data_IF_298473246071
#
_entry.id   IF_298473246071
#
_cell.length_a   1.000
_cell.length_b   1.000
_cell.length_c   1.000
_cell.angle_alpha   90.00
_cell.angle_beta   90.00
_cell.angle_gamma   90.00
#
_symmetry.space_group_name_H-M   'P 1'
#
loop_
_entity.id
_entity.type
_entity.pdbx_description
1 polymer ?
#
# COMPACT_ATOMS: atom_id res chain seq x y z
N UNK A 1 29.62 -7.01 -14.47
CA UNK A 1 29.88 -5.66 -13.75
C UNK A 1 28.23 -5.29 -13.14
N UNK A 2 28.65 -4.82 -12.10
CA UNK A 2 27.56 -4.48 -11.39
C UNK A 2 27.56 -3.34 -11.28
N UNK A 3 27.05 -1.91 -12.00
CA UNK A 3 27.08 -0.52 -12.34
C UNK A 3 26.02 0.02 -11.27
N UNK A 4 26.89 0.73 -10.10
CA UNK A 4 26.02 1.37 -8.70
C UNK A 4 25.48 2.45 -10.20
N UNK A 5 23.81 2.63 -10.09
CA UNK A 5 23.43 3.87 -10.75
C UNK A 5 22.80 4.79 -9.90
N UNK A 6 23.30 4.79 -8.37
CA UNK A 6 23.89 5.96 -7.61
C UNK A 6 25.35 6.67 -7.65
N UNK A 7 25.94 5.78 -8.16
CA UNK A 7 27.56 6.01 -8.32
C UNK A 7 27.42 6.28 -10.30
N UNK A 8 26.67 6.36 -10.88
CA UNK A 8 26.60 6.87 -12.29
C UNK A 8 26.08 7.85 -12.21
N UNK A 9 24.94 8.18 -11.61
CA UNK A 9 24.10 9.57 -11.16
C UNK A 9 25.34 10.85 -11.03
N UNK A 10 26.00 10.66 -9.61
CA UNK A 10 26.91 11.35 -9.13
C UNK A 10 28.44 11.22 -10.22
N UNK A 11 28.54 10.55 -10.93
CA UNK A 11 29.71 11.12 -11.79
C UNK A 11 29.24 11.91 -13.24
N UNK A 12 27.52 12.03 -13.10
CA UNK A 12 26.83 12.93 -14.57
C UNK A 12 26.76 14.09 -13.36
N UNK A 13 26.71 14.62 -12.38
CA UNK A 13 26.68 15.68 -11.71
C UNK A 13 25.08 15.63 -10.49
N UNK A 14 24.62 14.37 -10.72
CA UNK A 14 23.64 14.53 -9.80
C UNK A 14 23.99 14.03 -8.38
N UNK A 15 24.02 15.45 -7.60
CA UNK A 15 24.46 15.59 -6.19
C UNK A 15 23.57 14.52 -5.61
N UNK A 16 22.04 14.69 -5.62
CA UNK A 16 20.94 14.30 -4.89
C UNK A 16 21.02 13.24 -4.26
N UNK A 17 21.40 12.17 -5.19
CA UNK A 17 21.05 11.28 -4.27
C UNK A 17 22.15 10.18 -3.60
N UNK A 18 21.89 9.82 -2.69
CA UNK A 18 22.76 9.38 -1.58
C UNK A 18 23.36 7.62 -1.50
N UNK A 19 24.48 7.19 -2.02
CA UNK A 19 24.44 5.88 -1.54
C UNK A 19 24.30 5.37 -0.36
N UNK A 20 23.73 4.36 0.18
CA UNK A 20 23.88 3.71 1.37
C UNK A 20 24.05 2.00 1.00
N UNK A 21 25.24 2.18 2.24
CA UNK A 21 25.67 0.46 2.28
C UNK A 21 24.92 -0.44 2.85
N UNK A 22 23.68 -0.11 3.47
CA UNK A 22 22.60 -0.87 3.87
C UNK A 22 21.66 -0.91 3.09
N UNK A 23 20.80 -2.16 3.10
CA UNK A 23 19.99 -2.74 2.37
C UNK A 23 19.03 -1.92 3.15
N UNK A 24 18.08 -1.40 1.91
CA UNK A 24 16.09 -0.80 2.89
C UNK A 24 14.99 -2.06 2.69
N UNK A 25 14.34 -2.36 3.53
CA UNK A 25 13.66 -3.19 3.49
C UNK A 25 11.96 -2.53 4.01
N UNK A 26 11.06 -2.83 3.01
CA UNK A 26 9.96 -2.43 3.32
C UNK A 26 9.06 -3.89 3.71
N UNK A 27 8.35 -3.58 4.91
CA UNK A 27 7.22 -4.19 5.30
C UNK A 27 6.53 -4.12 5.04
N UNK A 28 5.41 -5.34 4.37
CA UNK A 28 4.17 -5.53 4.06
C UNK A 28 3.12 -6.80 4.49
N UNK A 29 2.14 -5.92 4.95
CA UNK A 29 0.90 -6.74 5.39
C UNK A 29 0.11 -7.43 3.89
N UNK A 30 -0.23 -9.01 4.06
CA UNK A 30 -0.78 -9.45 3.08
C UNK A 30 -2.06 -9.99 3.52
N UNK A 31 -2.86 -9.12 2.83
CA UNK A 31 -4.62 -9.92 3.53
C UNK A 31 -5.49 -10.39 2.41
N UNK A 32 -6.12 -11.49 2.57
CA UNK A 32 -7.20 -11.48 1.71
C UNK A 32 -8.07 -10.89 1.20
N UNK A 33 -8.43 -10.27 -0.39
CA UNK A 33 -10.13 -9.55 -0.67
C UNK A 33 -10.87 -9.60 0.01
N UNK A 34 -11.19 -11.25 0.47
CA UNK A 34 -12.09 -11.64 1.15
C UNK A 34 -12.48 -10.52 2.78
N UNK A 35 -11.94 -10.35 3.16
CA UNK A 35 -11.61 -9.26 4.22
C UNK A 35 -12.04 -7.68 4.05
N UNK A 36 -12.30 -7.18 2.56
CA UNK A 36 -13.00 -5.91 2.31
C UNK A 36 -14.34 -6.00 1.58
N UNK A 37 -14.97 -5.32 1.90
CA UNK A 37 -16.30 -5.13 1.20
C UNK A 37 -16.22 -4.89 -0.48
N UNK A 38 -17.41 -5.09 -1.11
CA UNK A 38 -17.29 -4.69 -2.24
C UNK A 38 -17.10 -3.59 -2.58
N UNK A 39 -17.73 -2.84 -1.89
CA UNK A 39 -17.81 -1.28 -1.84
C UNK A 39 -16.47 -1.04 -1.73
N UNK A 40 -15.70 -1.24 -0.93
CA UNK A 40 -13.72 -0.91 -0.84
C UNK A 40 -13.57 -1.15 -2.10
N UNK A 41 -14.28 -2.29 -2.89
CA UNK A 41 -12.94 -2.46 -4.65
C UNK A 41 -13.25 -1.23 -5.16
N UNK A 42 -14.54 -0.81 -4.82
CA UNK A 42 -14.32 0.34 -5.90
C UNK A 42 -13.94 1.29 -5.54
N UNK A 43 -14.41 1.59 -4.09
CA UNK A 43 -13.08 2.87 -3.18
C UNK A 43 -11.96 2.74 -3.82
N UNK A 44 -11.20 1.74 -4.25
CA UNK A 44 -9.90 1.37 -4.24
C UNK A 44 -9.04 1.74 -5.72
N UNK A 45 -10.42 1.34 -6.21
CA UNK A 45 -10.72 1.62 -8.24
C UNK A 45 -10.63 3.06 -8.30
N UNK A 46 -11.26 3.77 -7.67
CA UNK A 46 -11.07 5.57 -7.72
C UNK A 46 -10.11 6.21 -7.38
N UNK A 47 -9.38 5.34 -5.81
CA UNK A 47 -7.91 6.10 -5.41
C UNK A 47 -7.04 6.23 -6.41
N UNK A 48 -7.33 4.72 -7.03
CA UNK A 48 -5.66 3.73 -7.50
C UNK A 48 -6.17 5.15 -9.03
N UNK A 49 -6.97 5.75 -9.84
CA UNK A 49 -7.19 6.56 -10.67
C UNK A 49 -6.65 7.53 -10.60
N UNK A 50 -7.04 8.18 -8.89
CA UNK A 50 -6.40 9.93 -8.08
C UNK A 50 -4.72 9.55 -7.61
N UNK A 51 -3.90 8.31 -8.12
CA UNK A 51 -2.87 8.39 -7.06
C UNK A 51 -1.47 8.88 -7.06
N UNK A 52 -1.79 9.94 -8.16
CA UNK A 52 -1.20 11.29 -8.68
C UNK A 52 -1.87 12.45 -7.97
N UNK A 53 -2.58 12.26 -7.49
CA UNK A 53 -3.09 13.72 -6.14
C UNK A 53 -2.25 13.19 -4.71
N UNK A 54 -1.90 14.67 -4.88
CA UNK A 54 -1.15 14.74 -3.16
C UNK A 54 -1.66 14.27 -2.09
N UNK A 55 -3.42 14.36 -2.03
CA UNK A 55 -4.13 14.12 -1.09
C UNK A 55 -4.60 12.72 -0.79
N UNK A 56 -4.24 12.07 -1.63
CA UNK A 56 -4.65 10.75 -1.85
C UNK A 56 -3.84 9.64 -1.17
N UNK A 57 -4.32 8.37 -0.83
CA UNK A 57 -3.18 7.34 -0.25
C UNK A 57 -2.75 7.30 -1.87
N UNK A 58 -1.56 6.36 -1.95
CA UNK A 58 -1.04 5.69 -2.96
C UNK A 58 -1.72 4.33 -2.92
N UNK A 59 -2.40 4.14 -4.39
CA UNK A 59 -3.01 2.53 -4.30
C UNK A 59 -2.76 2.73 -5.77
N UNK A 60 -2.20 0.93 -5.86
CA UNK A 60 -1.21 0.35 -7.17
C UNK A 60 -2.39 -0.54 -7.35
N UNK A 61 -2.74 -0.90 -8.17
CA UNK A 61 -3.44 -1.87 -8.47
C UNK A 61 -3.22 -3.35 -10.09
N UNK A 62 -3.38 -4.35 -9.37
CA UNK A 62 -2.44 -5.42 -9.89
C UNK A 62 -3.85 -6.34 -10.58
N UNK A 63 -3.57 -7.77 -11.42
CA UNK A 63 -4.24 -8.71 -11.49
C UNK A 63 -4.40 -9.37 -9.90
N UNK A 64 -5.86 -9.28 -9.49
CA UNK A 64 -5.81 -10.00 -8.27
C UNK A 64 -5.72 -9.00 -7.22
N UNK A 65 -5.64 -8.00 -6.93
CA UNK A 65 -5.86 -7.13 -6.12
C UNK A 65 -4.90 -5.60 -6.07
N UNK A 66 -5.14 -5.11 -4.87
CA UNK A 66 -4.34 -3.86 -4.58
C UNK A 66 -3.53 -4.08 -3.82
N UNK A 67 -2.49 -3.06 -3.98
CA UNK A 67 -1.25 -2.78 -3.19
C UNK A 67 -1.76 -1.57 -2.61
N UNK A 68 -1.35 -1.26 -1.69
CA UNK A 68 -1.77 -0.01 -0.78
C UNK A 68 -0.37 0.60 -0.01
N UNK A 69 0.15 1.72 -0.32
CA UNK A 69 1.30 2.18 0.95
C UNK A 69 0.15 3.43 1.94
N UNK A 70 0.89 2.66 3.04
CA UNK A 70 -0.22 3.59 4.13
C UNK A 70 0.63 4.69 5.17
N UNK A 71 2.13 4.63 4.98
CA UNK A 71 2.66 5.62 5.66
C UNK A 71 2.20 7.48 6.20
N UNK A 72 0.86 8.01 4.86
CA UNK A 72 0.46 8.96 4.99
C UNK A 72 -0.87 9.10 4.79
N UNK A 73 -1.47 8.14 5.31
CA UNK A 73 -3.27 7.55 5.43
C UNK A 73 -3.63 7.93 6.20
N UNK A 74 -4.69 8.86 6.49
CA UNK A 74 -5.48 8.92 7.96
C UNK A 74 -6.54 8.42 7.77
N UNK A 75 -7.03 7.47 8.73
CA UNK A 75 -8.20 6.91 8.82
C UNK A 75 -9.32 7.95 8.47
N UNK A 76 -9.25 8.97 8.60
CA UNK A 76 -10.39 10.08 8.58
C UNK A 76 -10.78 10.21 7.38
N UNK A 77 -9.60 10.29 6.52
CA UNK A 77 -9.72 10.92 4.97
C UNK A 77 -10.44 9.69 4.66
N UNK A 78 -9.92 8.31 4.66
CA UNK A 78 -10.24 7.13 4.22
C UNK A 78 -11.40 6.96 4.26
N UNK A 79 -11.81 6.70 5.44
CA UNK A 79 -13.89 7.01 5.40
C UNK A 79 -14.28 7.95 4.95
N UNK A 80 -13.83 8.82 5.09
CA UNK A 80 -14.40 10.17 3.96
C UNK A 80 -14.26 10.07 2.54
N UNK A 81 -13.19 9.57 1.86
CA UNK A 81 -13.11 8.65 0.77
C UNK A 81 -14.04 7.54 0.49
N UNK A 82 -15.07 7.13 1.52
CA UNK A 82 -16.14 6.00 0.94
C UNK A 82 -15.30 4.62 1.20
N UNK A 83 -14.36 4.43 2.33
CA UNK A 83 -13.33 2.93 2.51
C UNK A 83 -14.38 2.51 3.53
N UNK A 84 -14.65 1.57 3.60
CA UNK A 84 -15.21 1.21 5.18
C UNK A 84 -14.09 0.45 6.18
N UNK A 85 -15.13 0.39 7.15
CA UNK A 85 -14.39 0.34 9.03
C UNK A 85 -13.43 -0.68 8.88
N UNK A 86 -14.04 -1.61 8.04
CA UNK A 86 -12.94 -3.26 8.02
C UNK A 86 -11.61 -2.87 7.25
N UNK A 87 -11.17 -2.03 6.38
CA UNK A 87 -10.49 -1.65 5.29
C UNK A 87 -9.59 -0.75 6.36
N UNK A 88 -10.04 0.39 7.11
CA UNK A 88 -9.46 1.14 8.13
C UNK A 88 -8.57 0.14 9.04
N UNK A 89 -9.52 -0.54 9.54
CA UNK A 89 -8.84 -1.57 10.73
C UNK A 89 -7.79 -2.74 10.47
N UNK A 90 -8.03 -2.91 8.95
CA UNK A 90 -6.66 -3.87 7.85
C UNK A 90 -5.52 -2.92 8.09
N UNK A 91 -5.76 -1.20 7.70
CA UNK A 91 -4.61 -0.65 7.18
C UNK A 91 -4.46 -0.35 8.70
N UNK A 92 -5.06 -0.02 10.08
CA UNK A 92 -4.28 0.09 11.02
C UNK A 92 -3.36 -0.73 11.44
N UNK A 93 -3.99 -2.15 11.13
CA UNK A 93 -3.06 -3.17 12.05
C UNK A 93 -1.76 -3.69 11.31
N UNK A 94 -1.88 -3.21 10.09
CA UNK A 94 -0.28 -2.87 9.88
C UNK A 94 0.04 -2.52 10.11
N UNK A 95 -0.11 -0.87 10.17
CA UNK A 95 0.66 -0.25 10.58
C UNK A 95 1.36 -0.06 12.22
N UNK A 96 0.14 -0.77 12.71
CA UNK A 96 0.79 -1.11 14.60
C UNK A 96 1.69 -2.10 14.29
N UNK A 97 1.53 -3.15 13.07
CA UNK A 97 2.95 -4.27 12.76
C UNK A 97 4.13 -3.52 12.54
N UNK A 98 4.07 -2.13 12.06
CA UNK A 98 5.30 -1.58 11.52
C UNK A 98 5.35 -1.68 10.38
N UNK A 99 4.19 -2.22 9.26
CA UNK A 99 4.13 -2.12 7.50
C UNK A 99 3.87 -1.02 6.98
N UNK A 100 4.61 -0.79 6.15
CA UNK A 100 4.26 0.82 5.31
C UNK A 100 3.59 0.27 4.18
N UNK A 101 3.52 -0.99 4.01
CA UNK A 101 2.40 -1.70 2.94
C UNK A 101 1.21 -2.07 3.27
N UNK A 102 0.34 -2.07 2.12
CA UNK A 102 -0.91 -3.37 2.70
C UNK A 102 -0.98 -4.28 1.11
N UNK A 103 -1.15 -5.06 1.16
CA UNK A 103 -1.70 -5.77 -0.54
C UNK A 103 -2.86 -7.00 0.23
N UNK A 104 -3.91 -6.48 -0.73
CA UNK A 104 -4.59 -6.93 -0.76
C UNK A 104 -5.16 -7.55 -1.91
N UNK A 105 -4.74 -8.70 -1.58
CA UNK A 105 -4.60 -10.11 -2.35
C UNK A 105 -5.80 -11.46 -2.69
N UNK A 106 -6.63 -11.72 -3.99
CA UNK A 106 -7.43 -12.53 -3.85
C UNK A 106 -6.98 -13.72 -3.50
N UNK A 107 -5.66 -14.48 -3.44
CA UNK A 107 -4.77 -15.29 -3.16
C UNK A 107 -4.10 -15.21 -1.58
N UNK A 108 -4.31 -14.14 -1.12
CA UNK A 108 -3.64 -14.04 0.37
C UNK A 108 -4.34 -14.53 1.40
N UNK A 109 -4.21 -14.91 2.77
CA UNK A 109 -4.31 -14.96 3.78
C UNK A 109 -5.63 -14.94 3.98
N UNK A 110 -6.40 -15.68 4.70
CA UNK A 110 -7.56 -15.22 5.05
C UNK A 110 -7.47 -15.66 6.81
N UNK A 111 -7.86 -14.48 7.64
CA UNK A 111 -7.50 -14.53 8.95
C UNK A 111 -8.69 -14.42 10.00
N UNK A 112 -8.83 -15.03 11.04
CA UNK A 112 -9.92 -15.73 11.62
C UNK A 112 -10.77 -14.01 12.83
N UNK A 113 -9.85 -13.45 12.86
CA UNK A 113 -9.69 -11.97 13.54
C UNK A 113 -10.62 -11.04 12.66
N UNK A 114 -10.54 -10.94 11.29
CA UNK A 114 -11.23 -10.24 10.35
C UNK A 114 -12.51 -10.56 10.41
N UNK A 115 -13.46 -9.46 10.04
CA UNK A 115 -14.54 -10.11 8.62
C UNK A 115 -14.30 -10.70 7.90
N UNK A 116 -14.96 -11.43 7.62
CA UNK A 116 -14.72 -12.23 6.03
C UNK A 116 -16.60 -11.77 5.26
N UNK A 117 -16.27 -11.46 4.06
CA UNK A 117 -17.54 -11.28 3.11
C UNK A 117 -17.72 -12.04 1.71
N UNK A 118 -18.53 -11.99 1.56
CA UNK A 118 -19.36 -12.76 0.19
C UNK A 118 -19.44 -12.03 -0.58
N UNK A 119 -18.86 -11.69 -1.64
CA UNK A 119 -19.44 -10.60 -2.79
C UNK A 119 -18.19 -11.50 -4.18
#
# INVERSE_FOLDING_TARGET
MNLNISEYLLNNGEEKIKTISVPQFEKCFVVSSGHITESDSYALEKLEKRSNDLDCPSVFGYFGGWLIRTVTTNSEELIAGGLSKSLDIILSYGIEHGCTLTKIDQDGPVYDFFELYDW
#
